data_IF_015482176036
#
_entry.id   IF_015482176036
#
_cell.length_a   1.000
_cell.length_b   1.000
_cell.length_c   1.000
_cell.angle_alpha   90.00
_cell.angle_beta   90.00
_cell.angle_gamma   90.00
#
_symmetry.space_group_name_H-M   'P 1'
#
loop_
_entity.id
_entity.type
_entity.pdbx_description
1 polymer ?
#
# COMPACT_ATOMS: atom_id res chain seq x y z
N UNK A 1 -1.67 -12.96 25.27
CA UNK A 1 -2.16 -11.64 23.98
C UNK A 1 -3.53 -11.31 23.24
N UNK A 2 -4.16 -10.27 23.30
CA UNK A 2 -5.27 -10.52 22.22
C UNK A 2 -5.26 -10.88 21.00
N UNK A 3 -6.01 -11.93 20.75
CA UNK A 3 -6.09 -12.56 19.37
C UNK A 3 -6.94 -11.38 18.18
N UNK A 4 -6.22 -11.34 17.33
CA UNK A 4 -6.97 -10.34 15.91
C UNK A 4 -8.36 -11.26 15.54
N UNK A 5 -9.77 -10.86 15.35
CA UNK A 5 -11.37 -11.24 15.45
C UNK A 5 -10.55 -11.94 13.87
N UNK A 6 -10.30 -12.75 13.48
CA UNK A 6 -10.15 -13.70 12.45
C UNK A 6 -11.78 -13.73 11.88
N UNK A 7 -12.50 -14.43 12.35
CA UNK A 7 -13.98 -14.61 11.72
C UNK A 7 -14.61 -13.56 11.40
N UNK A 8 -14.82 -11.97 12.28
CA UNK A 8 -15.07 -11.31 11.67
C UNK A 8 -14.72 -10.28 10.70
N UNK A 9 -13.14 -10.52 10.48
CA UNK A 9 -12.28 -9.34 9.58
C UNK A 9 -12.41 -10.37 8.33
N UNK A 10 -12.89 -11.60 8.14
CA UNK A 10 -13.01 -12.77 6.95
C UNK A 10 -14.45 -12.56 6.23
N UNK A 11 -15.37 -12.03 7.35
CA UNK A 11 -16.76 -12.16 6.63
C UNK A 11 -16.98 -10.91 6.62
N UNK A 12 -16.27 -9.57 7.30
CA UNK A 12 -16.66 -8.48 6.34
C UNK A 12 -15.66 -8.58 5.43
N UNK A 13 -14.62 -9.21 5.17
CA UNK A 13 -13.74 -9.07 3.77
C UNK A 13 -14.40 -9.82 2.22
N UNK A 14 -14.67 -10.88 2.99
CA UNK A 14 -15.67 -11.66 1.74
C UNK A 14 -17.08 -10.77 1.43
N UNK A 15 -17.43 -9.87 2.00
CA UNK A 15 -18.76 -8.89 2.08
C UNK A 15 -18.57 -7.77 0.84
N UNK A 16 -17.28 -7.76 0.95
CA UNK A 16 -16.48 -6.23 0.68
C UNK A 16 -16.70 -5.34 1.40
N UNK A 17 -16.69 -5.12 2.29
CA UNK A 17 -16.83 -4.12 3.68
C UNK A 17 -15.54 -4.10 4.36
N UNK A 18 -14.69 -4.59 4.17
CA UNK A 18 -12.93 -4.12 4.13
C UNK A 18 -12.12 -3.32 3.23
N UNK A 19 -11.18 -2.64 3.29
CA UNK A 19 -10.76 -2.17 2.65
C UNK A 19 -9.61 -2.51 2.78
N UNK A 20 -8.45 -3.77 2.00
CA UNK A 20 -7.16 -3.72 2.82
C UNK A 20 -6.64 -2.32 2.34
N UNK A 21 -5.74 -2.21 3.25
CA UNK A 21 -4.21 -1.03 3.24
C UNK A 21 -3.20 -1.85 3.15
N UNK A 22 -2.15 -2.32 2.13
CA UNK A 22 -0.95 -2.70 2.04
C UNK A 22 0.31 -1.84 1.88
N UNK A 23 1.10 -2.10 2.94
CA UNK A 23 2.59 -1.40 2.81
C UNK A 23 3.61 -2.27 2.82
N UNK A 24 4.90 -1.94 2.76
CA UNK A 24 6.13 -2.60 2.47
C UNK A 24 6.28 -4.35 3.29
N UNK A 25 5.71 -4.00 4.10
CA UNK A 25 5.36 -5.37 4.86
C UNK A 25 5.20 -6.68 4.27
N UNK A 26 4.08 -5.63 3.53
CA UNK A 26 3.18 -6.91 2.76
C UNK A 26 3.87 -7.71 1.66
N UNK A 27 4.67 -7.20 0.80
CA UNK A 27 5.71 -8.11 0.16
C UNK A 27 6.69 -8.12 0.64
N UNK A 28 7.14 -8.09 1.63
CA UNK A 28 8.60 -8.58 2.58
C UNK A 28 7.81 -9.65 3.60
N UNK A 29 6.35 -10.41 3.62
CA UNK A 29 5.86 -10.70 4.94
C UNK A 29 6.40 -12.11 5.27
N UNK A 30 6.65 -12.85 4.11
CA UNK A 30 7.63 -14.29 3.72
C UNK A 30 9.52 -14.25 3.96
N UNK A 31 9.88 -13.11 3.79
CA UNK A 31 10.92 -12.62 3.44
C UNK A 31 11.56 -12.93 5.30
N UNK A 32 13.14 -14.24 5.42
CA UNK A 32 13.68 -14.16 6.89
C UNK A 32 14.49 -12.87 6.80
N UNK A 33 14.64 -12.56 8.03
CA UNK A 33 14.57 -11.25 8.90
C UNK A 33 15.85 -11.21 8.65
N UNK A 34 16.81 -12.33 8.38
CA UNK A 34 18.04 -12.39 8.19
C UNK A 34 18.47 -12.64 6.47
N UNK A 35 17.81 -13.21 6.22
CA UNK A 35 18.03 -13.23 4.41
C UNK A 35 18.92 -11.46 4.03
N UNK A 36 19.96 -11.99 3.39
CA UNK A 36 20.78 -11.07 3.16
C UNK A 36 20.03 -10.71 1.06
N UNK A 37 20.32 -9.14 1.13
CA UNK A 37 19.70 -9.06 -0.40
C UNK A 37 21.10 -8.47 -1.29
N UNK A 38 20.91 -8.46 -2.25
CA UNK A 38 22.00 -8.29 -3.18
C UNK A 38 21.40 -7.85 -4.34
N UNK A 39 21.34 -6.23 -4.49
CA UNK A 39 21.23 -5.27 -5.64
C UNK A 39 21.73 -5.45 -7.07
N UNK A 40 22.42 -6.14 -7.04
CA UNK A 40 23.31 -6.40 -8.47
C UNK A 40 22.34 -7.94 -9.08
N UNK A 41 21.94 -8.48 -8.45
CA UNK A 41 21.00 -9.74 -8.83
C UNK A 41 19.74 -10.15 -7.71
N UNK A 42 18.69 -9.35 -7.61
CA UNK A 42 17.29 -9.60 -6.26
C UNK A 42 16.63 -10.73 -6.65
N UNK A 43 16.58 -11.74 -5.54
CA UNK A 43 15.76 -12.41 -5.22
C UNK A 43 14.64 -12.15 -4.78
N UNK A 44 14.36 -11.14 -4.31
CA UNK A 44 13.71 -10.43 -3.77
C UNK A 44 13.31 -8.96 -3.62
N UNK A 45 12.10 -8.24 -3.09
CA UNK A 45 12.10 -6.32 -3.10
C UNK A 45 13.02 -6.29 -1.80
N UNK A 46 13.67 -5.28 -2.18
CA UNK A 46 14.66 -4.72 -0.69
C UNK A 46 14.10 -4.16 0.32
N UNK A 47 14.23 -4.00 1.79
CA UNK A 47 13.64 -3.48 2.45
C UNK A 47 14.17 -2.00 2.17
N UNK A 48 13.46 -1.19 2.76
CA UNK A 48 13.69 0.39 2.78
C UNK A 48 14.92 0.75 2.97
N UNK A 49 16.04 0.23 4.07
CA UNK A 49 17.05 0.23 4.85
C UNK A 49 17.93 -0.07 3.82
N UNK A 50 18.14 -1.52 2.97
CA UNK A 50 18.71 -2.19 2.21
C UNK A 50 18.72 -1.16 0.86
N UNK A 51 17.58 -0.68 0.43
CA UNK A 51 17.60 0.42 -0.68
C UNK A 51 18.61 1.49 -0.38
N UNK A 52 18.17 1.62 0.86
CA UNK A 52 18.70 3.25 1.31
C UNK A 52 20.41 3.03 1.23
N UNK A 53 20.90 1.77 1.78
CA UNK A 53 22.28 1.63 2.19
C UNK A 53 23.23 1.37 0.49
N UNK A 54 21.99 0.96 -0.57
CA UNK A 54 22.90 1.03 -1.92
C UNK A 54 23.26 2.28 -2.71
N UNK A 55 21.86 3.00 -2.48
CA UNK A 55 21.89 4.17 -3.15
C UNK A 55 22.88 5.20 -2.19
N UNK A 56 23.01 4.72 -0.86
CA UNK A 56 23.55 6.33 -0.18
C UNK A 56 25.15 5.56 -0.66
N UNK A 57 25.28 4.67 -0.98
CA UNK A 57 26.87 4.24 -1.43
C UNK A 57 27.56 4.29 -2.71
N UNK A 58 26.41 4.51 -3.71
CA UNK A 58 26.52 5.20 -5.20
C UNK A 58 26.45 6.72 -5.06
N UNK A 59 25.82 7.07 -4.60
CA UNK A 59 25.80 8.61 -4.22
C UNK A 59 26.83 9.29 -3.75
N UNK A 60 27.60 8.71 -2.56
CA UNK A 60 28.45 8.82 -1.82
C UNK A 60 27.94 10.23 -0.93
N UNK A 61 26.62 9.45 -0.34
CA UNK A 61 25.89 9.97 0.66
C UNK A 61 26.56 10.29 1.93
N UNK A 62 27.01 11.50 2.57
CA UNK A 62 27.22 11.97 3.43
C UNK A 62 26.53 11.78 4.52
N UNK A 63 27.11 9.92 5.39
CA UNK A 63 26.64 9.60 6.53
C UNK A 63 27.02 10.61 8.03
N UNK A 64 26.05 10.88 8.52
CA UNK A 64 26.46 11.09 9.97
C UNK A 64 26.56 9.93 11.02
N UNK A 65 25.67 8.98 10.65
CA UNK A 65 25.65 7.49 11.54
C UNK A 65 24.55 6.55 10.56
N UNK A 66 24.63 5.71 11.35
CA UNK A 66 23.93 4.22 10.63
C UNK A 66 22.36 4.98 10.78
N UNK A 67 21.44 5.62 10.98
CA UNK A 67 20.23 6.06 11.28
C UNK A 67 19.94 7.22 10.08
N UNK A 68 20.82 7.59 9.33
CA UNK A 68 20.14 8.06 8.31
C UNK A 68 19.92 6.69 7.26
N UNK A 69 19.99 6.26 7.46
CA UNK A 69 20.11 5.21 6.35
C UNK A 69 18.40 4.23 6.72
N UNK A 70 17.95 4.64 8.25
CA UNK A 70 16.27 4.73 8.24
C UNK A 70 15.44 5.21 7.33
N UNK A 71 16.12 6.46 6.60
CA UNK A 71 15.24 7.45 6.13
C UNK A 71 15.62 7.01 4.64
N UNK A 72 15.11 6.23 4.00
CA UNK A 72 15.01 6.23 2.83
C UNK A 72 14.55 7.15 2.00
N UNK A 73 13.84 8.55 2.44
CA UNK A 73 12.97 9.31 1.44
C UNK A 73 14.40 10.82 1.23
N UNK A 74 15.12 11.07 2.82
CA UNK A 74 16.54 12.01 2.67
C UNK A 74 17.39 11.19 1.56
N UNK A 75 17.56 9.72 1.54
CA UNK A 75 18.61 9.19 0.98
C UNK A 75 18.55 9.51 -1.04
N UNK A 76 17.32 9.17 -1.24
CA UNK A 76 16.56 9.33 -2.33
C UNK A 76 16.76 11.51 -2.87
N UNK A 77 16.16 11.77 -1.82
CA UNK A 77 16.18 13.20 -2.41
C UNK A 77 17.97 14.07 -2.47
N UNK A 78 18.66 12.97 -1.73
CA UNK A 78 20.52 13.29 -1.83
C UNK A 78 20.74 13.12 -3.19
N UNK A 79 20.06 11.63 -3.90
CA UNK A 79 20.48 10.73 -5.08
C UNK A 79 20.22 11.76 -6.10
N UNK A 80 18.76 12.08 -5.82
CA UNK A 80 18.40 12.79 -7.15
C UNK A 80 18.83 14.29 -7.27
N UNK A 81 19.58 14.99 -6.13
CA UNK A 81 20.06 16.07 -6.05
C UNK A 81 21.43 15.85 -7.13
N UNK A 82 22.58 15.01 -6.47
CA UNK A 82 23.94 14.82 -7.08
C UNK A 82 23.59 13.88 -8.47
N UNK A 83 22.76 13.45 -8.48
CA UNK A 83 22.95 12.14 -9.97
C UNK A 83 21.53 12.61 -10.62
N UNK A 84 20.73 13.29 -10.63
CA UNK A 84 19.55 13.65 -11.46
C UNK A 84 18.30 12.73 -11.10
N UNK A 85 17.03 12.88 -11.21
CA UNK A 85 15.54 12.10 -11.18
C UNK A 85 15.76 10.97 -12.05
N UNK A 86 16.45 11.05 -12.89
CA UNK A 86 15.85 10.20 -14.71
C UNK A 86 17.09 9.16 -13.81
N UNK A 87 18.12 9.22 -13.32
CA UNK A 87 19.51 8.53 -12.82
C UNK A 87 18.68 7.76 -11.95
N UNK A 88 18.10 8.37 -10.33
CA UNK A 88 17.72 7.58 -9.86
C UNK A 88 16.21 6.81 -10.23
N UNK A 89 15.33 7.24 -11.25
CA UNK A 89 14.53 6.55 -11.56
C UNK A 89 14.99 4.94 -12.29
N UNK A 90 16.28 5.26 -13.12
CA UNK A 90 16.55 3.90 -13.68
C UNK A 90 17.10 3.39 -12.60
N UNK A 91 17.50 3.44 -11.59
CA UNK A 91 18.16 2.80 -10.44
C UNK A 91 17.06 2.33 -9.72
N UNK A 92 16.01 2.63 -8.99
CA UNK A 92 14.82 2.87 -8.50
C UNK A 92 13.91 0.99 -10.22
N UNK A 93 13.96 1.23 -10.98
CA UNK A 93 13.66 0.77 -11.95
C UNK A 93 14.22 -1.00 -12.19
N UNK A 94 15.53 -0.50 -12.08
CA UNK A 94 16.63 -1.56 -11.66
C UNK A 94 16.28 -2.51 -10.61
N UNK A 95 16.13 -1.39 -10.03
CA UNK A 95 15.55 -2.96 -8.19
C UNK A 95 14.48 -3.47 -8.46
N UNK A 96 13.74 -2.87 -8.55
CA UNK A 96 11.57 -3.13 -8.49
C UNK A 96 11.59 -3.82 -9.88
N UNK A 97 12.16 -3.82 -10.58
CA UNK A 97 11.36 -4.17 -11.81
C UNK A 97 12.28 -5.72 -11.85
N UNK A 98 11.78 -6.91 -11.04
CA UNK A 98 12.48 -8.13 -11.43
C UNK A 98 11.21 -9.21 -11.30
N UNK A 99 10.95 -10.36 -12.13
CA UNK A 99 10.06 -11.11 -11.31
C UNK A 99 10.32 -11.59 -10.24
N UNK A 100 8.96 -11.21 -9.05
CA UNK A 100 8.85 -11.66 -8.19
C UNK A 100 7.19 -12.02 -7.85
N UNK A 101 7.70 -13.26 -6.95
CA UNK A 101 6.48 -14.04 -6.93
C UNK A 101 6.20 -13.52 -5.58
N UNK A 102 4.36 -13.23 -5.94
CA UNK A 102 3.34 -12.94 -5.02
C UNK A 102 3.27 -13.97 -3.93
N UNK A 103 3.61 -13.31 -2.20
CA UNK A 103 3.42 -14.23 -1.66
C UNK A 103 2.15 -14.43 -0.90
N UNK A 104 1.71 -15.55 -0.24
CA UNK A 104 0.15 -15.86 0.15
C UNK A 104 -0.74 -14.83 0.24
N UNK A 105 -0.53 -13.70 1.58
CA UNK A 105 -1.24 -13.06 1.45
C UNK A 105 -1.86 -12.19 0.31
N UNK A 106 -1.05 -11.87 -1.02
CA UNK A 106 -1.22 -11.40 -2.54
C UNK A 106 -2.62 -12.69 -2.71
N UNK A 107 -1.95 -13.47 -2.81
CA UNK A 107 -2.89 -14.80 -3.36
C UNK A 107 -4.36 -14.93 -2.33
N UNK A 108 -3.96 -14.40 -0.89
CA UNK A 108 -4.98 -14.62 -0.06
C UNK A 108 -6.32 -13.49 -0.97
N UNK A 109 -6.14 -12.24 -0.86
CA UNK A 109 -6.32 -11.34 -1.41
C UNK A 109 -7.27 -11.43 -2.29
N UNK A 110 -6.46 -11.87 -3.57
CA UNK A 110 -7.01 -12.45 -5.48
C UNK A 110 -7.88 -13.92 -4.42
N UNK A 111 -7.91 -14.10 -3.59
CA UNK A 111 -8.91 -15.06 -3.50
C UNK A 111 -10.48 -14.93 -2.96
N UNK A 112 -10.82 -13.77 -2.54
CA UNK A 112 -12.01 -12.94 -1.94
C UNK A 112 -12.67 -12.95 -3.42
N UNK A 113 -13.92 -13.55 -2.81
CA UNK A 113 -14.87 -13.65 -4.12
C UNK A 113 -15.65 -12.66 -4.03
N UNK A 114 -16.22 -11.42 -3.38
CA UNK A 114 -16.34 -10.45 -3.28
C UNK A 114 -15.59 -9.28 -3.93
N UNK A 115 -15.80 -7.95 -4.88
CA UNK A 115 -14.92 -6.87 -5.62
C UNK A 115 -14.31 -6.17 -4.01
N UNK A 116 -13.29 -6.34 -4.30
CA UNK A 116 -11.82 -5.55 -3.45
C UNK A 116 -11.79 -4.43 -4.07
N UNK A 117 -11.88 -3.19 -3.46
CA UNK A 117 -10.88 -1.75 -3.50
C UNK A 117 -9.88 -2.07 -2.50
N UNK A 118 -8.47 -2.60 -2.61
CA UNK A 118 -7.31 -2.92 -2.16
C UNK A 118 -6.05 -1.51 -2.54
N UNK A 119 -5.81 -0.77 -1.69
CA UNK A 119 -5.06 0.30 -1.65
C UNK A 119 -3.68 0.21 -0.82
N UNK A 120 -2.41 0.45 -1.69
CA UNK A 120 -1.19 0.25 -1.41
C UNK A 120 -0.54 1.41 -1.73
N UNK A 121 0.96 1.67 -0.79
CA UNK A 121 1.95 1.95 -1.26
C UNK A 121 3.39 1.66 -1.81
N UNK A 122 2.91 0.61 -1.94
CA UNK A 122 3.91 -0.31 -2.69
C UNK A 122 4.29 -0.13 -4.25
N UNK A 123 5.26 -0.27 -4.75
CA UNK A 123 5.56 0.32 -6.07
C UNK A 123 5.34 -1.56 -7.18
N UNK A 124 5.87 -2.28 -6.45
CA UNK A 124 6.07 -3.57 -7.03
C UNK A 124 4.44 -4.18 -7.51
N UNK A 125 4.57 -5.06 -8.40
CA UNK A 125 3.49 -5.52 -9.24
C UNK A 125 2.89 -6.86 -8.81
N UNK A 126 3.10 -7.52 -7.31
CA UNK A 126 2.77 -8.50 -6.58
C UNK A 126 0.75 -8.95 -6.54
N UNK A 127 0.27 -7.58 -6.18
CA UNK A 127 -0.93 -7.91 -6.04
C UNK A 127 -1.47 -8.12 -7.51
N UNK A 128 -1.23 -7.31 -8.59
CA UNK A 128 -1.26 -7.58 -9.87
C UNK A 128 -1.38 -8.98 -10.29
N UNK A 129 0.05 -9.25 -10.34
CA UNK A 129 0.46 -10.81 -10.81
C UNK A 129 -0.51 -11.71 -9.73
N UNK A 130 -0.81 -11.78 -8.72
CA UNK A 130 -1.83 -12.29 -7.75
C UNK A 130 -3.30 -12.85 -8.32
N UNK A 131 -4.04 -11.17 -9.03
CA UNK A 131 -4.97 -11.35 -9.26
C UNK A 131 -5.43 -11.94 -11.06
N UNK A 132 -4.20 -11.82 -11.63
CA UNK A 132 -3.67 -12.17 -12.77
C UNK A 132 -3.51 -13.56 -12.79
N UNK A 133 -2.58 -14.07 -11.68
CA UNK A 133 -3.07 -15.77 -11.83
C UNK A 133 -4.34 -16.46 -10.96
N UNK A 134 -4.73 -15.48 -10.15
CA UNK A 134 -6.58 -15.92 -10.04
C UNK A 134 -7.40 -15.74 -11.13
N UNK A 135 -6.63 -15.38 -12.30
CA UNK A 135 -8.08 -15.34 -13.05
C UNK A 135 -8.89 -14.08 -12.72
N UNK A 136 -8.96 -12.96 -12.22
CA UNK A 136 -9.60 -12.03 -11.43
C UNK A 136 -9.17 -10.56 -12.16
N UNK A 137 -10.35 -10.11 -13.11
CA UNK A 137 -10.49 -8.92 -13.69
C UNK A 137 -10.24 -7.69 -12.22
N UNK A 138 -9.13 -6.64 -12.69
CA UNK A 138 -8.97 -5.60 -12.22
C UNK A 138 -8.70 -4.46 -12.44
N UNK A 139 -8.89 -3.73 -12.07
CA UNK A 139 -8.64 -2.34 -12.61
C UNK A 139 -7.32 -1.40 -11.88
N UNK A 140 -6.69 -0.44 -12.47
CA UNK A 140 -5.41 -0.29 -11.56
C UNK A 140 -5.25 1.60 -11.78
N UNK A 141 -5.16 1.64 -10.29
CA UNK A 141 -5.70 3.29 -10.09
C UNK A 141 -4.06 3.51 -9.95
N UNK A 142 -3.29 4.70 -10.23
CA UNK A 142 -2.13 5.16 -9.71
C UNK A 142 -2.16 6.51 -10.11
N UNK A 143 -1.50 7.00 -9.02
CA UNK A 143 -1.14 8.39 -8.75
C UNK A 143 0.26 8.63 -9.42
N UNK A 144 0.03 9.51 -10.23
CA UNK A 144 1.37 10.10 -11.08
C UNK A 144 2.30 10.97 -10.44
N UNK A 145 3.15 11.26 -9.77
CA UNK A 145 4.23 12.27 -9.40
C UNK A 145 5.09 12.60 -10.05
N UNK A 146 5.81 11.88 -11.10
CA UNK A 146 6.79 12.23 -11.97
C UNK A 146 6.47 13.01 -13.16
N UNK A 147 5.14 13.08 -13.44
CA UNK A 147 5.14 13.69 -14.91
C UNK A 147 4.35 14.56 -14.97
N UNK A 148 5.26 16.05 -14.88
CA UNK A 148 4.37 17.46 -14.78
C UNK A 148 3.37 17.54 -15.62
N UNK A 149 3.14 17.37 -16.73
CA UNK A 149 1.90 17.59 -17.74
C UNK A 149 0.52 16.52 -16.91
N UNK A 150 0.86 15.65 -16.25
CA UNK A 150 -0.34 14.82 -15.48
C UNK A 150 0.16 15.36 -14.06
N UNK A 151 0.19 16.40 -13.52
CA UNK A 151 0.37 17.14 -12.16
C UNK A 151 -0.94 17.22 -11.46
N UNK A 152 -2.44 17.01 -12.30
CA UNK A 152 -3.23 16.65 -11.62
C UNK A 152 -4.50 15.58 -12.15
N UNK A 153 -4.03 14.82 -12.65
CA UNK A 153 -4.72 13.68 -12.95
C UNK A 153 -4.58 12.30 -12.50
N UNK A 154 -5.09 11.28 -12.41
CA UNK A 154 -4.33 9.77 -11.95
C UNK A 154 -4.40 9.62 -13.02
N UNK A 155 -4.17 8.35 -13.43
CA UNK A 155 -3.55 7.11 -14.11
C UNK A 155 -4.70 5.73 -13.92
N UNK A 156 -5.19 5.88 -14.48
CA UNK A 156 -6.36 4.55 -14.66
C UNK A 156 -6.25 3.57 -15.92
N UNK A 157 -5.60 2.41 -15.87
CA UNK A 157 -6.02 1.21 -16.42
C UNK A 157 -7.15 0.21 -16.04
N UNK A 158 -8.80 0.34 -17.18
CA UNK A 158 -9.33 -0.54 -17.20
C UNK A 158 -8.36 -1.96 -17.18
N UNK A 159 -9.62 -2.86 -16.45
CA UNK A 159 -9.42 -3.95 -16.74
C UNK A 159 -9.29 -4.92 -18.15
N UNK A 160 -8.20 -5.54 -19.04
CA UNK A 160 -7.91 -5.54 -20.23
C UNK A 160 -7.07 -4.63 -21.18
N UNK A 161 -7.00 -3.20 -20.17
CA UNK A 161 -6.26 -2.18 -21.18
C UNK A 161 -4.74 -2.35 -21.18
N UNK A 162 -4.09 -2.14 -22.17
CA UNK A 162 -2.82 -2.10 -22.33
C UNK A 162 -1.97 -0.76 -21.85
N UNK A 163 -2.69 0.03 -21.90
CA UNK A 163 -1.97 1.50 -21.52
C UNK A 163 -3.49 2.22 -20.87
N UNK A 164 -2.81 3.41 -19.90
CA UNK A 164 -3.60 4.14 -19.12
C UNK A 164 -4.28 5.48 -19.65
N UNK A 165 -5.59 5.33 -19.49
CA UNK A 165 -6.32 6.80 -19.63
C UNK A 165 -6.04 8.04 -18.10
N UNK A 166 -5.06 8.66 -18.80
CA UNK A 166 -5.21 10.41 -17.90
C UNK A 166 -6.82 10.37 -17.29
N UNK A 167 -6.86 10.51 -16.39
CA UNK A 167 -8.28 11.25 -15.65
C UNK A 167 -8.31 12.27 -14.99
N UNK A 168 -9.17 13.22 -14.15
CA UNK A 168 -9.29 14.20 -13.30
C UNK A 168 -9.60 12.89 -12.07
N UNK A 169 -9.03 12.98 -11.06
CA UNK A 169 -9.28 12.41 -9.86
C UNK A 169 -10.84 11.98 -9.65
N UNK A 170 -11.70 13.46 -9.64
CA UNK A 170 -13.16 13.91 -10.01
C UNK A 170 -13.73 12.96 -10.80
N UNK A 171 -13.26 12.88 -12.19
CA UNK A 171 -13.80 12.01 -13.57
C UNK A 171 -13.49 10.87 -13.34
N UNK A 172 -13.27 9.39 -12.22
CA UNK A 172 -12.96 8.46 -12.32
C UNK A 172 -13.96 8.07 -12.05
N UNK A 173 -14.59 6.83 -13.29
CA UNK A 173 -16.01 6.02 -12.99
C UNK A 173 -15.73 5.13 -13.08
N UNK A 174 -15.63 4.47 -11.84
CA UNK A 174 -15.39 2.92 -11.99
C UNK A 174 -16.96 2.11 -10.72
N UNK A 175 -17.48 1.40 -11.22
CA UNK A 175 -18.46 0.35 -10.47
C UNK A 175 -17.74 -0.33 -8.92
N UNK A 176 -17.62 0.13 -8.18
CA UNK A 176 -16.62 -0.44 -7.23
C UNK A 176 -18.00 -1.45 -6.54
N UNK A 177 -18.71 -1.56 -6.62
CA UNK A 177 -19.65 -2.85 -6.46
C UNK A 177 -19.36 -3.89 -7.45
N UNK A 178 -18.93 -3.94 -8.84
CA UNK A 178 -18.59 -5.02 -9.28
C UNK A 178 -17.44 -5.08 -9.83
N UNK A 179 -16.17 -4.45 -9.56
CA UNK A 179 -15.11 -4.12 -9.74
C UNK A 179 -14.12 -4.47 -8.86
N UNK A 180 -13.06 -5.29 -9.33
CA UNK A 180 -11.99 -4.88 -8.21
C UNK A 180 -10.88 -4.03 -8.62
N UNK A 181 -10.49 -3.00 -7.49
CA UNK A 181 -9.58 -2.01 -7.69
C UNK A 181 -8.17 -2.22 -6.96
N UNK A 182 -7.26 -2.26 -7.62
CA UNK A 182 -5.95 -2.03 -6.95
C UNK A 182 -5.56 -0.23 -7.07
N UNK A 183 -5.03 0.42 -6.33
CA UNK A 183 -5.32 2.04 -6.20
C UNK A 183 -3.38 2.17 -5.23
N UNK A 184 -2.91 2.40 -6.06
CA UNK A 184 -1.24 2.48 -5.32
C UNK A 184 -1.02 3.76 -5.43
N UNK A 185 -0.86 4.46 -4.14
CA UNK A 185 -0.70 5.72 -3.91
C UNK A 185 0.84 6.55 -4.43
N UNK A 186 1.54 5.44 -3.96
CA UNK A 186 2.99 6.21 -3.94
C UNK A 186 3.51 5.82 -5.70
N UNK A 187 2.79 5.63 -6.58
CA UNK A 187 3.02 5.23 -7.75
C UNK A 187 2.97 3.73 -7.90
N UNK A 188 4.00 3.52 -8.82
CA UNK A 188 4.41 2.01 -9.64
C UNK A 188 5.72 1.84 -10.26
N UNK A 189 6.17 0.58 -10.25
CA UNK A 189 7.11 0.09 -11.09
C UNK A 189 6.35 -0.63 -12.40
N UNK A 190 5.88 -0.18 -13.47
CA UNK A 190 5.40 -1.23 -14.61
C UNK A 190 6.17 -1.70 -15.26
N UNK A 191 5.88 -3.31 -15.18
CA UNK A 191 6.62 -4.32 -15.66
C UNK A 191 6.72 -3.87 -16.90
N UNK A 192 6.12 -3.84 -17.95
CA UNK A 192 6.40 -3.89 -19.31
C UNK A 192 6.90 -2.20 -20.14
N UNK A 193 6.46 -0.90 -19.55
CA UNK A 193 6.61 0.17 -20.55
C UNK A 193 7.33 1.38 -19.21
N UNK A 194 8.83 1.43 -19.36
CA UNK A 194 9.03 2.26 -18.33
C UNK A 194 8.73 3.75 -18.33
N UNK A 195 7.67 4.29 -19.41
CA UNK A 195 7.20 5.46 -19.42
C UNK A 195 6.00 5.73 -18.24
N UNK A 196 5.54 4.76 -17.65
CA UNK A 196 4.94 4.58 -17.20
C UNK A 196 5.08 4.20 -15.45
N UNK A 197 6.64 4.30 -15.13
CA UNK A 197 7.05 4.30 -13.73
C UNK A 197 6.64 5.29 -13.13
N UNK A 198 6.32 5.76 -12.26
CA UNK A 198 6.31 6.87 -10.86
C UNK A 198 6.92 6.60 -9.85
N UNK A 199 7.58 7.20 -8.94
CA UNK A 199 7.81 7.23 -7.40
C UNK A 199 7.66 8.07 -6.61
N UNK A 200 6.47 7.64 -5.78
CA UNK A 200 6.86 8.89 -4.52
C UNK A 200 7.62 8.66 -3.18
N UNK A 201 8.97 9.02 -3.28
CA UNK A 201 9.61 8.32 -2.68
C UNK A 201 11.42 9.62 -2.32
N UNK A 202 11.27 10.28 -3.11
CA UNK A 202 11.95 11.80 -2.23
C UNK A 202 10.77 12.54 -1.16
N UNK A 203 11.84 13.30 -0.43
CA UNK A 203 11.19 14.47 0.53
C UNK A 203 10.15 15.26 -0.31
N UNK A 204 11.03 16.02 -1.49
CA UNK A 204 10.17 16.68 -2.58
C UNK A 204 8.75 15.52 -2.97
N UNK A 205 8.90 14.71 -3.48
CA UNK A 205 7.62 13.67 -4.22
C UNK A 205 6.47 13.64 -2.42
N UNK A 206 7.19 13.70 -1.40
CA UNK A 206 6.04 13.69 -0.19
C UNK A 206 5.59 14.71 0.13
N UNK A 207 6.05 15.94 -0.09
CA UNK A 207 5.83 16.96 -0.33
C UNK A 207 4.64 17.64 -0.95
N UNK A 208 4.86 17.15 -2.61
CA UNK A 208 3.91 17.75 -3.46
C UNK A 208 2.95 16.79 -3.55
N UNK A 209 2.88 15.32 -3.16
CA UNK A 209 1.46 14.58 -3.13
C UNK A 209 1.06 14.65 -1.66
N UNK A 210 1.54 15.44 -0.42
CA UNK A 210 0.84 15.60 0.77
C UNK A 210 0.05 17.10 0.22
N UNK A 211 0.58 18.04 -0.16
CA UNK A 211 -0.09 18.77 -1.49
C UNK A 211 -1.15 19.13 -1.46
N UNK A 212 -0.96 18.22 -2.74
CA UNK A 212 -2.46 17.94 -3.09
C UNK A 212 -3.21 16.75 -2.76
N UNK A 213 -3.07 16.23 -1.35
CA UNK A 213 -4.28 15.59 -0.68
C UNK A 213 -4.63 16.84 0.29
N UNK A 214 -3.72 17.96 0.37
CA UNK A 214 -5.06 19.01 0.75
C UNK A 214 -6.09 20.04 0.13
N UNK A 215 -6.42 19.56 -1.52
CA UNK A 215 -6.85 20.02 -2.22
C UNK A 215 -7.53 18.82 -2.80
N UNK A 216 -7.72 17.80 -2.17
CA UNK A 216 -8.53 16.95 -2.45
C UNK A 216 -8.25 16.18 -3.90
N UNK A 217 -7.60 16.30 -4.61
CA UNK A 217 -6.54 15.64 -5.63
C UNK A 217 -5.99 14.55 -6.00
N UNK A 218 -5.21 13.98 -4.95
CA UNK A 218 -4.73 13.02 -4.67
C UNK A 218 -5.29 11.89 -4.70
N UNK A 219 -6.33 11.75 -3.73
CA UNK A 219 -7.52 10.70 -3.44
C UNK A 219 -8.85 10.77 -4.45
N UNK A 220 -9.09 10.25 -5.44
CA UNK A 220 -10.82 10.18 -6.15
C UNK A 220 -11.81 10.09 -4.85
N UNK A 221 -12.41 11.02 -4.96
CA UNK A 221 -13.48 11.68 -4.32
C UNK A 221 -14.38 10.19 -4.37
N UNK A 222 -14.74 9.20 -5.22
CA UNK A 222 -15.12 8.01 -5.51
C UNK A 222 -14.68 7.19 -4.34
N UNK A 223 -13.40 7.13 -4.32
CA UNK A 223 -12.63 5.97 -2.89
C UNK A 223 -12.88 6.79 -1.60
N UNK A 224 -12.84 8.02 -1.43
CA UNK A 224 -13.63 8.94 -0.23
C UNK A 224 -14.97 8.16 -0.05
N UNK A 225 -15.67 8.39 -0.52
CA UNK A 225 -17.05 7.64 -0.37
C UNK A 225 -17.74 6.29 -0.24
N UNK A 226 -16.68 5.60 -0.94
CA UNK A 226 -16.08 3.85 -1.03
C UNK A 226 -15.46 3.67 0.41
N UNK A 227 -14.37 4.84 1.17
CA UNK A 227 -14.07 4.50 2.44
C UNK A 227 -14.75 4.72 3.45
N UNK A 228 -16.24 5.27 3.20
CA UNK A 228 -16.69 5.92 4.40
C UNK A 228 -17.88 5.38 5.20
N UNK A 229 -17.95 3.90 4.69
CA UNK A 229 -19.19 2.84 5.23
C UNK A 229 -18.05 1.07 5.78
N UNK A 230 -16.35 1.60 5.29
CA UNK A 230 -16.04 0.29 5.69
C UNK A 230 -14.83 0.06 6.76
N UNK A 231 -14.59 -0.96 7.06
CA UNK A 231 -13.87 -1.04 7.84
C UNK A 231 -12.23 -0.85 7.31
N UNK A 232 -11.09 -0.81 7.79
CA UNK A 232 -9.84 -0.58 7.36
C UNK A 232 -9.31 -2.37 7.80
N UNK A 233 -7.87 -2.93 6.89
CA UNK A 233 -7.08 -3.59 7.64
C UNK A 233 -5.75 -3.23 7.04
N UNK A 234 -4.92 -2.71 8.24
CA UNK A 234 -3.87 -2.53 7.42
C UNK A 234 -2.94 -3.60 7.73
N UNK A 235 -2.10 -3.96 6.52
CA UNK A 235 -1.29 -5.20 6.65
C UNK A 235 0.59 -4.95 6.13
N UNK A 236 1.40 -5.29 6.99
CA UNK A 236 2.17 -4.57 6.62
C UNK A 236 2.97 -3.33 6.47
N UNK A 237 1.97 -2.64 7.46
CA UNK A 237 2.24 -1.05 7.90
C UNK A 237 3.71 -0.98 8.65
N UNK A 238 3.89 -0.06 8.97
CA UNK A 238 5.03 0.94 10.07
C UNK A 238 4.38 2.10 9.71
N UNK A 239 4.35 2.58 11.06
CA UNK A 239 4.10 3.70 11.18
C UNK A 239 5.30 5.08 11.67
N UNK A 240 6.52 4.21 11.51
CA UNK A 240 7.73 5.21 11.60
C UNK A 240 7.67 6.31 10.47
N UNK A 241 7.65 6.11 9.18
CA UNK A 241 7.43 6.93 8.18
C UNK A 241 6.47 8.02 8.64
N UNK A 242 6.74 9.61 8.40
CA UNK A 242 5.82 10.60 8.84
C UNK A 242 4.62 11.19 7.21
N UNK A 243 5.24 10.31 6.10
CA UNK A 243 4.27 10.57 5.44
C UNK A 243 2.78 9.92 5.41
N UNK A 244 3.17 8.37 5.85
CA UNK A 244 1.74 7.42 6.05
C UNK A 244 1.11 7.94 7.43
N UNK A 245 1.63 8.64 8.08
CA UNK A 245 1.16 9.39 9.32
C UNK A 245 0.20 10.29 8.77
N UNK A 246 0.59 11.12 7.87
CA UNK A 246 -0.33 12.19 7.29
C UNK A 246 -1.43 11.80 6.37
N UNK A 247 -0.97 11.14 5.51
CA UNK A 247 -2.23 10.19 4.77
C UNK A 247 -3.26 9.82 5.72
N UNK A 248 -3.01 8.75 7.08
CA UNK A 248 -4.12 8.26 7.37
C UNK A 248 -4.82 9.46 8.81
N UNK A 249 -3.86 10.71 8.58
CA UNK A 249 -4.36 11.92 8.64
C UNK A 249 -5.49 12.31 8.33
N UNK A 250 -5.59 12.54 6.78
CA UNK A 250 -6.49 13.40 6.15
C UNK A 250 -7.71 12.07 5.64
N UNK A 251 -7.11 11.03 5.23
CA UNK A 251 -8.18 10.03 5.01
C UNK A 251 -8.77 9.93 6.50
N UNK A 252 -8.44 9.87 7.60
CA UNK A 252 -9.74 10.14 8.71
C UNK A 252 -9.96 11.17 8.83
N UNK A 253 -9.98 12.23 8.79
CA UNK A 253 -10.51 13.28 8.37
C UNK A 253 -12.06 13.19 7.77
N UNK A 254 -11.61 12.47 6.56
CA UNK A 254 -13.07 12.00 5.93
C UNK A 254 -13.07 10.69 6.60
N UNK A 255 -12.94 9.74 6.79
CA UNK A 255 -13.57 8.77 7.53
C UNK A 255 -14.54 9.57 8.90
N UNK A 256 -14.10 10.20 10.04
CA UNK A 256 -14.68 11.17 11.01
C UNK A 256 -15.82 12.05 10.01
N UNK A 257 -15.51 12.93 9.43
CA UNK A 257 -16.65 13.55 8.96
C UNK A 257 -17.83 13.27 8.78
N UNK A 258 -17.88 11.84 7.92
CA UNK A 258 -19.07 11.45 7.81
C UNK A 258 -19.81 10.70 9.29
N UNK A 259 -19.22 10.39 9.85
CA UNK A 259 -19.20 9.75 11.55
C UNK A 259 -20.38 10.88 12.07
N UNK A 260 -20.15 12.13 12.09
CA UNK A 260 -21.18 13.31 12.44
C UNK A 260 -22.32 13.71 11.57
N UNK A 261 -22.76 12.92 10.36
CA UNK A 261 -23.39 13.22 9.84
C UNK A 261 -24.73 12.07 9.75
N UNK A 262 -24.37 10.63 10.26
CA UNK A 262 -25.53 10.17 10.57
C UNK A 262 -25.26 9.95 11.97
N UNK A 263 -26.64 10.31 12.71
CA UNK A 263 -26.44 9.83 13.90
C UNK A 263 -27.00 8.70 14.13
N UNK A 264 -26.06 7.53 14.36
CA UNK A 264 -26.27 6.34 15.49
C UNK A 264 -25.58 6.02 16.23
N UNK A 265 -26.56 5.79 17.28
CA UNK A 265 -26.13 5.18 18.51
C UNK A 265 -25.20 3.97 18.19
N UNK A 266 -24.51 3.10 17.11
CA UNK A 266 -24.07 2.55 16.65
C UNK A 266 -22.61 3.33 16.33
N UNK A 267 -21.45 2.48 17.12
CA UNK A 267 -20.45 3.28 17.52
C UNK A 267 -19.41 2.70 16.17
N UNK A 268 -18.04 3.45 15.87
CA UNK A 268 -17.46 3.37 14.82
C UNK A 268 -17.41 1.81 14.37
N UNK A 269 -17.30 1.95 12.82
CA UNK A 269 -16.93 0.75 12.21
C UNK A 269 -15.42 0.26 12.78
N UNK A 270 -15.25 -1.15 13.34
CA UNK A 270 -14.12 -1.65 13.69
C UNK A 270 -13.27 -1.53 12.67
N UNK A 271 -11.83 -0.78 12.98
CA UNK A 271 -10.31 -1.07 12.01
C UNK A 271 -9.30 -1.83 12.76
N UNK A 272 -8.38 -2.68 11.65
CA UNK A 272 -7.66 -3.28 12.54
C UNK A 272 -6.20 -3.18 12.03
N UNK A 273 -4.80 -3.01 12.49
CA UNK A 273 -3.47 -3.45 12.03
C UNK A 273 -3.00 -4.62 12.50
N UNK A 274 -2.30 -5.24 11.53
CA UNK A 274 -1.55 -6.26 11.77
C UNK A 274 -0.35 -6.16 11.92
N UNK A 275 0.59 -6.14 12.99
CA UNK A 275 1.90 -5.44 12.66
C UNK A 275 3.14 -6.56 13.84
N UNK A 276 3.72 -7.26 13.66
CA UNK A 276 4.96 -7.86 14.23
C UNK A 276 5.91 -6.95 14.99
N UNK A 277 5.45 -7.28 16.50
CA UNK A 277 6.62 -6.30 17.45
C UNK A 277 6.20 -4.70 17.56
N UNK A 278 4.72 -4.53 17.44
CA UNK A 278 5.04 -2.77 17.07
C UNK A 278 5.24 -2.53 18.93
N UNK A 279 6.20 -1.09 18.81
CA UNK A 279 6.24 -0.21 19.67
C UNK A 279 5.39 0.50 21.05
N UNK A 280 5.34 0.29 21.63
CA UNK A 280 4.67 1.52 22.53
C UNK A 280 3.91 2.79 21.86
N UNK A 281 5.13 3.06 21.21
CA UNK A 281 4.54 4.70 20.33
C UNK A 281 3.60 3.80 18.95
N UNK A 282 3.84 3.42 18.65
CA UNK A 282 2.80 2.40 17.38
C UNK A 282 1.39 2.22 17.50
N UNK A 283 1.58 1.63 18.80
CA UNK A 283 0.27 1.03 19.57
C UNK A 283 -0.50 2.29 20.55
N UNK A 284 0.27 3.43 20.70
CA UNK A 284 -0.67 4.40 20.93
C UNK A 284 -1.20 5.17 19.98
N UNK A 285 -0.48 5.44 18.75
CA UNK A 285 -0.54 6.31 17.05
C UNK A 285 -1.90 5.48 16.35
N UNK A 286 -1.81 4.09 16.73
CA UNK A 286 -3.19 3.04 16.36
C UNK A 286 -4.33 3.61 16.84
N UNK A 287 -4.40 3.42 18.41
CA UNK A 287 -4.87 3.47 19.32
C UNK A 287 -5.81 5.11 19.21
N UNK A 288 -5.15 6.38 19.51
CA UNK A 288 -5.79 7.12 18.80
C UNK A 288 -6.60 7.56 17.26
N UNK A 289 -6.21 6.74 16.52
CA UNK A 289 -6.89 6.59 15.56
C UNK A 289 -8.43 5.62 15.32
N UNK A 290 -8.33 4.88 16.95
CA UNK A 290 -9.79 4.37 16.76
C UNK A 290 -9.21 2.37 16.14
N UNK A 291 -8.00 2.40 15.49
CA UNK A 291 -7.29 1.14 14.79
C UNK A 291 -6.97 0.13 15.81
N UNK A 292 -7.24 -0.94 15.92
CA UNK A 292 -7.29 -1.90 16.87
C UNK A 292 -5.67 -2.79 16.39
N UNK A 293 -4.89 -2.60 16.74
CA UNK A 293 -3.34 -3.25 16.43
C UNK A 293 -3.27 -4.42 17.59
N UNK A 294 -3.21 -5.55 16.38
CA UNK A 294 -2.49 -6.94 16.92
C UNK A 294 -1.54 -7.11 16.75
N UNK A 295 -0.12 -7.81 18.15
CA UNK A 295 0.98 -8.55 17.60
C UNK A 295 0.72 -9.70 17.47
N UNK A 296 1.04 -10.06 15.53
CA UNK A 296 1.03 -11.03 15.18
C UNK A 296 1.68 -10.85 13.68
N UNK A 297 2.94 -12.03 13.42
CA UNK A 297 3.27 -11.58 12.30
C UNK A 297 2.31 -12.19 11.05
N UNK A 298 2.42 -11.58 9.88
CA UNK A 298 1.54 -11.39 9.08
C UNK A 298 1.19 -12.57 8.22
N UNK A 299 2.59 -13.41 8.15
CA UNK A 299 2.26 -14.96 7.95
C UNK A 299 1.42 -15.27 8.56
N UNK A 300 1.55 -15.29 9.74
CA UNK A 300 0.84 -16.20 10.71
C UNK A 300 -0.38 -16.19 11.05
N UNK A 301 -1.00 -14.44 10.75
CA UNK A 301 -2.44 -14.21 10.54
C UNK A 301 -2.91 -14.95 9.14
N UNK A 302 -2.17 -14.20 7.97
CA UNK A 302 -2.88 -15.38 6.93
C UNK A 302 -3.09 -16.72 7.32
N UNK A 303 -2.14 -17.43 7.83
CA UNK A 303 -2.33 -19.01 8.01
C UNK A 303 -3.40 -18.96 8.61
N UNK A 304 -3.58 -17.57 9.47
CA UNK A 304 -4.80 -18.43 10.81
C UNK A 304 -6.35 -18.03 10.25
N UNK A 305 -5.92 -16.71 9.41
CA UNK A 305 -7.18 -16.50 8.24
C UNK A 305 -7.64 -17.85 7.40
N UNK A 306 -6.66 -18.15 6.99
CA UNK A 306 -6.79 -19.42 6.26
C UNK A 306 -7.87 -20.75 6.65
N UNK A 307 -6.47 -20.79 7.90
CA UNK A 307 -7.50 -22.30 8.51
C UNK A 307 -8.57 -21.87 9.07
N UNK A 308 -9.15 -20.97 9.61
CA UNK A 308 -10.09 -20.91 9.95
C UNK A 308 -11.55 -20.47 8.99
N UNK A 309 -11.17 -20.50 7.90
CA UNK A 309 -11.91 -20.59 6.80
C UNK A 309 -12.20 -22.19 6.33
N UNK A 310 -11.06 -22.62 5.91
CA UNK A 310 -11.67 -24.15 5.77
C UNK A 310 -12.07 -24.72 6.70
N UNK A 311 -11.57 -24.47 8.24
CA UNK A 311 -12.82 -25.02 9.52
C UNK A 311 -14.18 -24.42 9.88
N UNK A 312 -14.23 -23.27 8.91
CA UNK A 312 -15.98 -22.73 9.15
C UNK A 312 -17.11 -23.27 7.36
N UNK A 313 -15.88 -23.84 6.32
CA UNK A 313 -16.52 -24.54 5.35
C UNK A 313 -16.47 -25.85 5.33
N UNK A 314 -16.18 -26.76 6.20
CA UNK A 314 -16.06 -28.00 6.56
C UNK A 314 -17.17 -28.49 7.89
N UNK A 315 -17.82 -26.93 8.36
CA UNK A 315 -18.95 -27.43 9.42
C UNK A 315 -20.53 -26.85 8.71
N UNK A 316 -20.30 -26.29 7.27
CA UNK A 316 -21.43 -26.21 6.57
C UNK A 316 -21.77 -27.09 5.46
N UNK A 317 -20.81 -27.97 4.52
CA UNK A 317 -21.51 -29.15 4.30
C UNK A 317 -21.41 -30.17 5.13
#
# INVERSE_FOLDING_TARGET
MIEPPYGVIWNRLRQGKVVPFLGAGASLAEVDASSLWDAASPDRLPRARELAEVLAGEASYPLSGPSDLEDLAKVCSYYADVAGRPVLRERLREVLNHVYTPGRLHHMLASVPSPLTIVTTNYDCLLEAAFRAAGKPYDLVIYPTDRKDLANAILWWPHGASEPVAKVPNDLDIDLATTNVIYKMHGTVDGTDPEWDSFVITEEDYVDFLSRMTVNTAIPSLFFQHFGSRSFLFLGYSLRDWNLRVVLKNMGKHMYSRRLIDQEEEGPLPSWAIQDAPTELERRLWDKRGISIFDVKLTNFVSQLEDRRAAAAGRAG
#
